data_IF_574706133608
#
_entry.id   IF_574706133608
#
_cell.length_a   1.000
_cell.length_b   1.000
_cell.length_c   1.000
_cell.angle_alpha   90.00
_cell.angle_beta   90.00
_cell.angle_gamma   90.00
#
_symmetry.space_group_name_H-M   'P 1'
#
loop_
_entity.id
_entity.type
_entity.pdbx_description
1 polymer ?
#
# COMPACT_ATOMS: atom_id res chain seq x y z
N UNK A 1 -1.57 -2.45 21.44
CA UNK A 1 -0.23 -2.05 21.08
C UNK A 1 -0.46 -0.79 20.38
N UNK A 2 0.96 -0.44 20.50
CA UNK A 2 1.94 0.79 20.05
C UNK A 2 1.71 0.61 18.74
N UNK A 3 1.72 1.87 17.87
CA UNK A 3 1.71 1.84 16.39
C UNK A 3 3.14 2.44 16.59
N UNK A 4 3.98 1.14 15.17
CA UNK A 4 4.90 1.79 14.82
C UNK A 4 5.87 1.85 13.41
N UNK A 5 5.60 3.25 13.05
CA UNK A 5 5.85 3.40 11.78
C UNK A 5 7.47 2.97 11.02
N UNK A 6 7.58 3.22 10.28
CA UNK A 6 8.97 3.05 9.52
C UNK A 6 9.39 3.22 8.22
N UNK A 7 10.29 3.78 7.63
CA UNK A 7 10.26 4.00 6.38
C UNK A 7 10.45 3.24 5.29
N UNK A 8 9.92 3.83 4.09
CA UNK A 8 10.01 2.88 3.44
C UNK A 8 11.54 3.15 2.47
N UNK A 9 11.93 1.45 1.95
CA UNK A 9 12.95 1.69 1.45
C UNK A 9 12.90 1.79 -0.20
N UNK A 10 13.38 1.75 -1.60
CA UNK A 10 14.32 2.42 -2.49
C UNK A 10 12.65 1.92 -3.44
N UNK A 11 12.68 0.06 -3.16
CA UNK A 11 11.43 -0.69 -3.93
C UNK A 11 10.04 -0.83 -3.27
N UNK A 12 10.29 -0.85 -2.02
CA UNK A 12 8.64 -0.28 -1.59
C UNK A 12 8.02 1.17 -1.61
N UNK A 13 9.34 2.35 -2.25
CA UNK A 13 8.96 3.07 -2.53
C UNK A 13 8.26 3.43 -3.56
N UNK A 14 8.89 2.71 -5.07
CA UNK A 14 8.48 2.59 -6.01
C UNK A 14 7.03 1.56 -6.44
N UNK A 15 6.82 0.74 -5.57
CA UNK A 15 5.67 -0.01 -5.35
C UNK A 15 4.27 0.64 -4.64
N UNK A 16 4.69 1.64 -3.57
CA UNK A 16 4.15 2.73 -3.22
C UNK A 16 3.66 3.62 -3.89
N UNK A 17 4.40 3.93 -5.08
CA UNK A 17 4.11 4.92 -6.12
C UNK A 17 3.15 4.25 -6.94
N UNK A 18 4.06 3.20 -7.44
CA UNK A 18 2.99 2.15 -8.58
C UNK A 18 1.41 2.03 -7.92
N UNK A 19 1.09 1.60 -6.85
CA UNK A 19 -0.15 1.55 -6.10
C UNK A 19 -1.13 2.62 -5.84
N UNK A 20 -0.12 3.88 -5.50
CA UNK A 20 -1.10 5.41 -5.75
C UNK A 20 -1.54 5.79 -6.81
N UNK A 21 -0.64 5.47 -7.85
CA UNK A 21 -1.27 5.45 -9.50
C UNK A 21 -2.22 4.79 -9.97
N UNK A 22 -2.72 3.43 -9.93
CA UNK A 22 -2.94 3.08 -9.91
C UNK A 22 -4.68 3.22 -9.12
N UNK A 23 -4.01 3.31 -7.76
CA UNK A 23 -6.11 3.74 -7.19
C UNK A 23 -6.33 5.02 -7.20
N UNK A 24 -5.67 6.25 -8.20
CA UNK A 24 -5.93 7.27 -8.79
C UNK A 24 -7.24 6.84 -10.12
N UNK A 25 -6.85 6.17 -10.52
CA UNK A 25 -7.69 5.69 -11.72
C UNK A 25 -8.69 4.79 -11.48
N UNK A 26 -8.65 4.38 -10.22
CA UNK A 26 -10.27 3.40 -10.07
C UNK A 26 -11.29 4.25 -9.07
N UNK A 27 -12.16 4.01 -9.24
CA UNK A 27 -13.38 4.12 -9.17
C UNK A 27 -13.83 4.13 -7.64
N UNK A 28 -14.39 5.04 -6.33
CA UNK A 28 -14.55 4.43 -5.34
C UNK A 28 -16.03 3.97 -5.11
N UNK A 29 -15.88 2.68 -4.06
CA UNK A 29 -17.47 1.65 -4.17
C UNK A 29 -17.00 0.62 -4.90
N UNK A 30 -15.72 0.42 -5.27
CA UNK A 30 -15.56 -1.14 -5.97
C UNK A 30 -15.27 -2.01 -4.73
N UNK A 31 -15.45 -3.62 -5.40
CA UNK A 31 -15.54 -4.22 -4.43
C UNK A 31 -13.81 -4.45 -3.56
N UNK A 32 -13.67 -5.06 -2.89
CA UNK A 32 -12.25 -5.30 -2.57
C UNK A 32 -11.33 -5.94 -3.15
N UNK A 33 -11.78 -7.32 -4.06
CA UNK A 33 -11.11 -7.72 -4.82
C UNK A 33 -10.28 -6.92 -6.36
N UNK A 34 -11.30 -6.14 -6.30
CA UNK A 34 -10.70 -5.52 -7.39
C UNK A 34 -9.21 -4.15 -6.61
N UNK A 35 -9.77 -3.97 -5.68
CA UNK A 35 -8.16 -2.78 -5.22
C UNK A 35 -7.28 -3.92 -4.62
N UNK A 36 -7.82 -5.29 -4.05
CA UNK A 36 -6.97 -6.15 -3.85
C UNK A 36 -5.96 -6.78 -5.56
N UNK A 37 -7.07 -6.83 -6.21
CA UNK A 37 -6.03 -7.26 -7.48
C UNK A 37 -4.91 -6.17 -7.98
N UNK A 38 -5.15 -4.48 -7.53
CA UNK A 38 -4.16 -3.57 -7.98
C UNK A 38 -2.96 -3.84 -6.91
N UNK A 39 -3.10 -3.77 -6.27
CA UNK A 39 -2.13 -4.15 -4.59
C UNK A 39 -1.18 -5.29 -4.98
N UNK A 40 -1.78 -6.47 -5.84
CA UNK A 40 -0.56 -7.27 -6.31
C UNK A 40 -0.18 -7.10 -7.30
N UNK A 41 -0.83 -6.31 -8.28
CA UNK A 41 0.10 -5.84 -9.54
C UNK A 41 0.93 -4.80 -9.44
N UNK A 42 0.80 -4.13 -8.36
CA UNK A 42 1.65 -2.88 -8.03
C UNK A 42 2.93 -3.33 -7.31
N UNK A 43 2.72 -4.85 -6.58
CA UNK A 43 3.83 -5.40 -6.02
C UNK A 43 4.74 -6.31 -7.42
N UNK A 44 3.94 -7.03 -8.17
CA UNK A 44 4.55 -7.71 -8.86
C UNK A 44 5.34 -6.94 -9.63
N UNK A 45 4.86 -6.11 -10.23
CA UNK A 45 5.44 -4.86 -11.02
C UNK A 45 7.20 -4.27 -10.36
N UNK A 46 6.91 -4.34 -9.50
CA UNK A 46 8.16 -4.19 -8.73
C UNK A 46 8.57 -4.99 -7.72
N UNK A 47 8.86 -6.37 -8.77
CA UNK A 47 9.66 -7.78 -8.48
C UNK A 47 9.27 -8.12 -7.31
N UNK A 48 8.26 -8.17 -6.37
CA UNK A 48 7.18 -8.51 -5.85
C UNK A 48 6.81 -10.00 -6.13
N UNK A 49 7.79 -10.69 -6.78
CA UNK A 49 6.85 -12.34 -7.20
C UNK A 49 6.32 -13.17 -6.04
N UNK A 50 5.65 -14.35 -6.24
CA UNK A 50 5.12 -15.34 -5.50
C UNK A 50 5.56 -15.67 -4.27
N UNK A 51 7.41 -15.80 -3.93
CA UNK A 51 8.12 -16.30 -3.04
C UNK A 51 8.13 -15.04 -1.72
N UNK A 52 7.97 -13.68 -2.25
CA UNK A 52 8.12 -12.59 -1.60
C UNK A 52 6.97 -11.30 -0.97
N UNK A 53 6.18 -11.88 -1.87
CA UNK A 53 4.97 -11.01 -1.91
C UNK A 53 4.27 -11.21 -0.39
N UNK A 54 4.53 -11.90 0.00
CA UNK A 54 4.50 -11.37 2.06
C UNK A 54 5.00 -10.23 2.70
N UNK A 55 6.17 -10.02 1.97
CA UNK A 55 7.18 -8.73 2.60
C UNK A 55 6.67 -7.63 1.86
N UNK A 56 5.86 -7.47 0.70
CA UNK A 56 4.95 -6.26 0.30
C UNK A 56 3.76 -6.23 1.23
N UNK A 57 3.29 -7.19 1.61
CA UNK A 57 1.80 -6.48 2.44
C UNK A 57 2.27 -6.47 3.78
N UNK A 58 3.66 -6.97 4.12
CA UNK A 58 4.58 -6.72 5.73
C UNK A 58 5.09 -4.88 5.51
N UNK A 59 5.28 -4.57 4.43
CA UNK A 59 5.74 -3.26 3.60
C UNK A 59 4.84 -2.55 3.99
N UNK A 60 3.13 -2.59 3.21
CA UNK A 60 2.34 -2.08 3.28
C UNK A 60 1.10 -1.85 4.90
N UNK A 61 1.45 -2.55 5.36
CA UNK A 61 1.24 -2.68 7.23
C UNK A 61 2.28 -1.70 8.05
N UNK A 62 3.47 -1.88 7.62
CA UNK A 62 4.72 -1.08 8.61
C UNK A 62 4.53 0.30 7.95
N UNK A 63 4.87 0.49 7.17
CA UNK A 63 4.84 1.99 6.54
C UNK A 63 3.70 2.60 6.40
N UNK A 64 2.04 1.90 6.33
CA UNK A 64 1.19 2.64 5.83
C UNK A 64 -0.33 3.28 7.94
N UNK A 65 0.25 1.73 8.15
CA UNK A 65 -0.43 1.43 9.24
C UNK A 65 0.24 1.41 10.79
N UNK A 66 1.67 1.23 10.22
CA UNK A 66 2.61 1.28 12.16
C UNK A 66 2.15 0.03 12.46
N UNK A 67 1.96 -1.40 11.83
CA UNK A 67 1.19 -2.62 12.02
C UNK A 67 2.27 -3.88 11.66
N UNK A 68 2.43 -5.08 12.45
CA UNK A 68 3.14 -6.03 11.20
C UNK A 68 2.39 -6.84 10.40
N UNK A 69 1.02 -6.62 10.72
CA UNK A 69 0.10 -7.53 9.98
C UNK A 69 -1.24 -6.36 10.63
N UNK A 70 -2.57 -6.92 9.25
CA UNK A 70 -3.85 -6.52 9.14
C UNK A 70 -4.51 -7.56 8.59
N UNK A 71 -6.23 -6.95 8.14
CA UNK A 71 -7.07 -7.88 7.50
C UNK A 71 -6.27 -7.44 6.25
N UNK A 72 -7.00 -8.11 5.06
CA UNK A 72 -6.53 -8.22 3.72
C UNK A 72 -6.55 -6.80 2.86
N UNK A 73 -5.54 -6.20 2.45
CA UNK A 73 -5.41 -4.73 2.01
C UNK A 73 -6.16 -3.93 1.51
N UNK A 74 -6.96 -5.02 0.26
CA UNK A 74 -8.18 -4.68 -0.31
C UNK A 74 -9.50 -4.24 0.24
N UNK A 75 -9.22 -4.77 1.38
CA UNK A 75 -10.85 -4.68 1.95
C UNK A 75 -10.70 -3.12 3.07
N UNK A 76 -9.25 -3.13 3.21
CA UNK A 76 -9.31 -1.71 3.88
C UNK A 76 -9.29 -0.88 3.15
N UNK A 77 -8.90 -0.98 2.02
CA UNK A 77 -8.77 0.29 0.47
C UNK A 77 -10.72 0.71 0.57
N UNK A 78 -11.40 -0.75 0.20
CA UNK A 78 -13.00 -0.69 0.35
C UNK A 78 -13.41 0.25 1.47
N UNK A 79 -12.66 0.21 2.64
CA UNK A 79 -13.55 1.21 3.12
C UNK A 79 -13.19 2.30 4.02
N UNK A 80 -11.59 2.35 4.17
CA UNK A 80 -11.16 3.76 3.88
C UNK A 80 -11.49 4.39 3.05
N UNK A 81 -11.45 4.15 2.31
CA UNK A 81 -11.62 4.79 0.69
C UNK A 81 -10.21 4.88 -0.48
N UNK A 82 -10.13 4.52 -1.56
CA UNK A 82 -8.99 4.32 -2.70
C UNK A 82 -8.48 6.00 -2.72
N UNK A 83 -8.72 7.01 -2.30
CA UNK A 83 -8.45 8.74 -2.41
C UNK A 83 -7.32 8.94 -1.05
N UNK A 84 -8.41 8.45 0.07
CA UNK A 84 -7.59 8.55 1.17
C UNK A 84 -6.34 7.74 1.34
N UNK A 85 -6.30 6.43 0.65
CA UNK A 85 -4.96 5.37 0.86
C UNK A 85 -3.88 6.18 -0.10
N UNK A 86 -4.39 6.88 -1.43
CA UNK A 86 -3.55 7.53 -2.06
C UNK A 86 -2.83 8.77 -1.61
N UNK A 87 -3.73 9.54 -0.93
CA UNK A 87 -2.88 10.58 0.47
C UNK A 87 -1.98 9.95 1.45
N UNK A 88 -2.35 9.26 1.98
CA UNK A 88 -1.92 8.10 2.88
C UNK A 88 -0.53 7.56 2.57
N UNK A 89 -0.20 7.14 0.91
CA UNK A 89 0.87 6.66 0.66
C UNK A 89 1.69 7.86 0.40
N UNK A 90 0.92 8.82 -0.38
CA UNK A 90 2.03 10.04 -0.85
C UNK A 90 2.51 11.08 0.58
N UNK A 91 1.95 10.62 1.61
CA UNK A 91 2.45 10.99 2.74
C UNK A 91 3.78 10.40 3.27
N UNK A 92 3.92 9.34 3.34
CA UNK A 92 5.04 8.38 3.72
C UNK A 92 6.30 8.79 2.48
N UNK A 93 5.67 8.87 1.04
CA UNK A 93 6.72 8.85 0.13
C UNK A 93 7.08 10.69 0.17
N UNK A 94 6.84 11.55 0.94
CA UNK A 94 7.32 12.87 1.17
C UNK A 94 8.39 12.63 1.55
N UNK A 95 9.98 13.69 1.36
CA UNK A 95 10.98 14.05 1.70
C UNK A 95 10.47 14.53 3.10
N UNK A 96 10.82 13.64 4.36
CA UNK A 96 11.43 14.96 5.32
C UNK A 96 11.81 15.71 5.37
N UNK A 97 11.31 17.20 5.49
CA UNK A 97 12.09 17.96 5.97
C UNK A 97 13.19 17.90 6.84
N UNK A 98 14.54 18.39 6.65
CA UNK A 98 15.63 17.43 7.93
C UNK A 98 15.60 18.91 9.24
#
# INVERSE_FOLDING_TARGET
>A
PEKKYREPDARERAALSALADALKNMDQGLEAEEYMTAVFTAGKENGYEKENLREWFQALYQVLLGQDQGPRFGSFIALYGPGETVALIEDVLRPKAA
#
